data_IF_766707585216
#
_entry.id   IF_766707585216
#
_cell.length_a   1.000
_cell.length_b   1.000
_cell.length_c   1.000
_cell.angle_alpha   90.00
_cell.angle_beta   90.00
_cell.angle_gamma   90.00
#
_symmetry.space_group_name_H-M   'P 1'
#
loop_
_entity.id
_entity.type
_entity.pdbx_description
1 polymer ?
#
# COMPACT_ATOMS: atom_id res chain seq x y z
N UNK A 1 -18.43 -13.16 -19.76
CA UNK A 1 -17.23 -12.41 -19.59
C UNK A 1 -15.78 -13.36 -19.00
N UNK A 2 -14.93 -12.90 -20.14
CA UNK A 2 -14.04 -13.52 -20.10
C UNK A 2 -13.02 -12.89 -19.07
N UNK A 3 -12.95 -12.84 -17.93
CA UNK A 3 -12.37 -12.66 -16.54
C UNK A 3 -10.84 -12.29 -17.21
N UNK A 4 -10.26 -11.01 -17.53
CA UNK A 4 -8.83 -10.95 -17.80
C UNK A 4 -8.44 -11.02 -16.03
N UNK A 5 -7.69 -12.30 -15.83
CA UNK A 5 -7.10 -12.54 -14.76
C UNK A 5 -6.35 -11.75 -14.10
N UNK A 6 -5.42 -10.77 -14.52
CA UNK A 6 -5.17 -9.69 -14.28
C UNK A 6 -5.75 -8.31 -13.38
N UNK A 7 -6.49 -8.22 -14.30
CA UNK A 7 -7.50 -7.40 -13.95
C UNK A 7 -7.99 -7.69 -12.41
N UNK A 8 -8.43 -8.73 -12.38
CA UNK A 8 -9.09 -9.66 -11.02
C UNK A 8 -7.72 -9.76 -9.72
N UNK A 9 -6.77 -10.09 -10.01
CA UNK A 9 -5.27 -9.82 -8.94
C UNK A 9 -5.12 -8.35 -8.88
N UNK A 10 -4.91 -7.66 -9.39
CA UNK A 10 -4.62 -6.07 -9.31
C UNK A 10 -5.83 -5.50 -8.29
N UNK A 11 -7.14 -5.88 -8.16
CA UNK A 11 -8.44 -5.28 -7.63
C UNK A 11 -7.91 -6.08 -6.33
N UNK A 12 -7.54 -7.24 -6.27
CA UNK A 12 -7.10 -8.49 -5.18
C UNK A 12 -6.43 -7.85 -4.43
N UNK A 13 -4.98 -7.33 -4.75
CA UNK A 13 -3.92 -6.55 -4.41
C UNK A 13 -4.71 -5.30 -3.88
N UNK A 14 -5.38 -4.26 -4.83
CA UNK A 14 -5.72 -3.28 -3.61
C UNK A 14 -6.81 -3.51 -3.08
N UNK A 15 -7.77 -4.49 -2.66
CA UNK A 15 -8.46 -4.90 -1.80
C UNK A 15 -7.54 -5.09 -0.34
N UNK A 16 -6.60 -5.95 -0.35
CA UNK A 16 -5.50 -6.18 0.79
C UNK A 16 -4.92 -5.30 1.25
N UNK A 17 -4.24 -4.31 0.15
CA UNK A 17 -3.83 -3.18 1.03
C UNK A 17 -4.90 -2.70 1.50
N UNK A 18 -6.14 -2.06 1.10
CA UNK A 18 -6.94 -1.34 1.74
C UNK A 18 -7.39 -1.68 3.18
N UNK A 19 -6.95 -2.81 3.18
CA UNK A 19 -6.89 -3.29 4.84
C UNK A 19 -6.38 -3.07 5.98
N UNK A 20 -4.86 -2.59 5.55
CA UNK A 20 -3.92 -2.24 5.95
C UNK A 20 -4.14 -0.63 6.08
N UNK A 21 -4.43 -0.23 4.53
CA UNK A 21 -4.01 1.08 4.75
C UNK A 21 -5.14 2.05 5.13
N UNK A 22 -6.20 1.31 5.29
CA UNK A 22 -7.03 2.02 6.34
C UNK A 22 -6.75 2.44 7.95
N UNK A 23 -6.21 1.34 8.70
CA UNK A 23 -5.48 1.46 9.69
C UNK A 23 -4.74 2.64 9.97
N UNK A 24 -3.86 2.69 9.09
CA UNK A 24 -2.69 3.91 8.28
C UNK A 24 -2.94 5.44 8.72
N UNK A 25 -4.06 5.53 7.92
CA UNK A 25 -4.54 6.99 7.95
C UNK A 25 -4.94 7.64 9.72
N UNK A 26 -5.43 6.52 10.43
CA UNK A 26 -5.51 6.67 12.03
C UNK A 26 -3.99 6.91 12.78
N UNK A 27 -3.03 5.68 12.19
CA UNK A 27 -2.08 5.79 12.96
C UNK A 27 -1.19 6.76 13.00
N UNK A 28 -1.10 7.57 11.80
CA UNK A 28 -0.37 8.80 11.85
C UNK A 28 -0.80 9.91 12.89
N UNK A 29 -1.99 10.26 13.00
CA UNK A 29 -2.22 10.97 14.06
C UNK A 29 -1.95 10.32 16.04
N UNK A 30 -2.45 8.92 15.79
CA UNK A 30 -2.15 8.56 16.81
C UNK A 30 -0.41 8.82 17.00
N UNK A 31 -0.04 8.08 16.73
CA UNK A 31 1.80 8.29 16.55
C UNK A 31 2.46 9.40 16.55
N UNK A 32 1.84 10.04 15.82
CA UNK A 32 2.43 12.08 15.77
C UNK A 32 2.35 12.36 17.55
N UNK A 33 0.60 12.61 18.08
CA UNK A 33 0.33 12.56 19.25
C UNK A 33 0.84 11.91 20.70
N UNK A 34 0.31 10.81 20.61
CA UNK A 34 0.65 9.61 21.52
C UNK A 34 2.06 9.20 21.56
N UNK A 35 2.31 8.68 21.05
CA UNK A 35 3.44 7.98 20.64
C UNK A 35 4.48 8.16 20.84
N UNK A 36 5.01 9.63 19.93
CA UNK A 36 5.78 10.37 20.32
C UNK A 36 6.25 11.60 20.95
N UNK A 37 4.86 12.00 21.03
CA UNK A 37 4.72 13.11 22.11
C UNK A 37 5.10 14.90 21.59
N UNK A 38 4.67 14.65 20.06
CA UNK A 38 5.17 15.37 18.91
C UNK A 38 4.28 16.83 18.87
N UNK A 39 2.71 16.01 19.23
CA UNK A 39 1.44 17.05 18.90
C UNK A 39 1.34 17.14 17.14
N UNK A 40 0.58 18.19 16.79
CA UNK A 40 0.96 18.56 15.24
C UNK A 40 1.60 18.81 14.78
N UNK A 41 2.93 19.05 14.68
CA UNK A 41 4.34 19.21 13.92
C UNK A 41 4.98 17.75 13.85
N UNK A 42 4.52 16.60 14.51
CA UNK A 42 4.60 15.42 14.43
C UNK A 42 3.44 14.69 13.66
N UNK A 43 2.87 15.18 13.16
CA UNK A 43 1.50 14.14 12.97
C UNK A 43 2.33 15.11 11.05
N UNK A 44 2.32 16.36 10.94
CA UNK A 44 2.59 17.13 9.85
C UNK A 44 3.92 16.80 9.09
N UNK A 45 4.77 16.23 9.93
CA UNK A 45 6.17 15.57 9.88
C UNK A 45 6.21 14.36 8.75
N UNK A 46 5.40 13.44 9.57
CA UNK A 46 5.18 11.80 9.54
C UNK A 46 4.39 11.77 8.18
N UNK A 47 3.42 12.84 8.05
CA UNK A 47 2.43 13.18 6.62
C UNK A 47 3.91 13.69 5.52
N UNK A 48 4.39 14.29 5.86
CA UNK A 48 5.23 15.11 4.99
C UNK A 48 6.37 14.28 4.57
N UNK A 49 6.96 13.16 5.25
CA UNK A 49 7.93 12.51 4.81
C UNK A 49 7.31 11.14 4.19
N UNK A 50 6.04 10.89 4.26
CA UNK A 50 4.68 9.83 3.79
C UNK A 50 4.78 10.49 2.26
N UNK A 51 4.74 12.16 2.18
CA UNK A 51 4.70 12.47 1.08
C UNK A 51 5.81 12.47 0.01
N UNK A 52 6.92 12.64 0.86
CA UNK A 52 8.24 12.54 -0.17
C UNK A 52 8.57 10.98 -0.85
N UNK A 53 8.42 10.00 0.29
CA UNK A 53 8.10 8.81 -0.26
C UNK A 53 7.46 8.00 -0.78
N UNK A 54 6.28 8.91 -1.47
CA UNK A 54 5.59 8.82 -2.29
C UNK A 54 5.58 9.11 -3.92
N UNK A 55 6.66 10.60 -3.84
CA UNK A 55 7.27 11.15 -4.80
C UNK A 55 8.26 10.29 -5.58
N UNK A 56 9.25 9.97 -4.35
CA UNK A 56 10.54 9.43 -4.89
C UNK A 56 9.89 7.64 -5.25
N UNK A 57 8.98 7.24 -4.66
CA UNK A 57 8.56 5.73 -5.29
C UNK A 57 7.83 6.04 -6.89
N UNK A 58 7.07 7.07 -6.86
CA UNK A 58 6.30 7.29 -8.37
C UNK A 58 7.53 7.65 -9.28
N UNK A 59 8.53 8.18 -9.10
CA UNK A 59 9.45 8.60 -9.86
C UNK A 59 10.55 7.04 -10.36
N UNK A 60 10.80 6.45 -9.37
CA UNK A 60 11.18 4.93 -9.07
C UNK A 60 10.17 3.98 -10.20
N UNK A 61 8.66 3.94 -9.64
CA UNK A 61 7.95 3.22 -10.02
C UNK A 61 7.88 4.10 -12.01
N UNK A 62 8.09 4.62 -12.29
CA UNK A 62 8.20 4.93 -14.10
C UNK A 62 9.37 4.79 -14.38
N UNK A 63 10.30 4.93 -13.84
CA UNK A 63 11.59 4.77 -14.09
C UNK A 63 11.79 3.01 -14.48
N UNK A 64 11.45 2.01 -13.71
CA UNK A 64 11.44 0.72 -13.24
C UNK A 64 10.27 0.10 -14.40
N UNK A 65 9.10 0.76 -14.60
CA UNK A 65 7.73 0.13 -15.49
C UNK A 65 8.27 0.52 -16.98
N UNK A 66 9.07 1.47 -17.32
CA UNK A 66 9.63 1.84 -18.55
C UNK A 66 10.83 0.45 -18.74
N UNK A 67 11.67 -0.19 -18.72
CA UNK A 67 12.80 -0.87 -18.68
C UNK A 67 12.12 -1.77 -18.33
N UNK A 68 11.65 -2.77 -17.23
CA UNK A 68 11.04 -4.24 -17.28
C UNK A 68 10.02 -4.73 -17.88
N UNK A 69 10.17 -6.01 -18.32
CA UNK A 69 9.40 -6.91 -18.65
C UNK A 69 8.00 -6.90 -18.12
N UNK A 70 6.95 -8.03 -18.22
CA UNK A 70 5.99 -8.49 -17.55
C UNK A 70 6.26 -9.08 -16.50
N UNK A 71 7.10 -10.02 -16.17
CA UNK A 71 7.85 -10.81 -15.25
C UNK A 71 8.68 -10.09 -14.52
N UNK A 72 9.25 -9.44 -14.74
CA UNK A 72 10.16 -8.07 -13.84
C UNK A 72 8.89 -7.13 -13.36
N UNK A 73 7.93 -6.95 -13.85
CA UNK A 73 6.90 -5.84 -13.47
C UNK A 73 6.23 -6.87 -12.15
N UNK A 74 6.15 -8.12 -12.29
CA UNK A 74 5.56 -8.70 -11.41
C UNK A 74 6.40 -8.94 -10.08
N UNK A 75 7.56 -9.23 -10.33
CA UNK A 75 8.41 -9.42 -8.96
C UNK A 75 8.94 -7.91 -8.66
N UNK A 76 8.57 -6.74 -9.20
CA UNK A 76 8.61 -5.35 -8.60
C UNK A 76 7.29 -5.03 -7.87
N UNK A 77 6.58 -5.32 -7.96
CA UNK A 77 5.12 -5.68 -7.68
C UNK A 77 5.41 -6.04 -6.17
N UNK A 78 5.73 -7.52 -6.18
CA UNK A 78 6.19 -8.08 -5.32
C UNK A 78 7.05 -7.62 -3.97
N UNK A 79 8.18 -7.29 -4.60
CA UNK A 79 9.00 -6.43 -3.65
C UNK A 79 9.23 -5.28 -2.70
N UNK A 80 8.20 -4.57 -3.92
CA UNK A 80 7.93 -3.24 -3.40
C UNK A 80 6.84 -3.38 -2.14
N UNK A 81 5.87 -3.93 -2.06
CA UNK A 81 4.78 -4.45 -1.09
C UNK A 81 5.18 -5.24 -0.17
N UNK A 82 6.23 -5.72 -0.43
CA UNK A 82 6.86 -6.33 1.18
C UNK A 82 7.73 -5.18 1.49
N UNK A 83 8.60 -4.50 0.91
CA UNK A 83 9.44 -3.14 1.51
C UNK A 83 8.36 -2.65 2.18
N UNK A 84 7.04 -2.09 1.59
CA UNK A 84 5.69 -1.47 2.42
C UNK A 84 5.53 -1.75 3.47
N UNK A 85 5.20 -3.15 3.62
CA UNK A 85 4.64 -3.91 5.09
C UNK A 85 5.96 -4.29 5.95
N UNK A 86 7.19 -4.38 5.73
CA UNK A 86 8.18 -4.67 6.68
C UNK A 86 8.61 -3.17 7.28
N UNK A 87 8.94 -2.12 6.53
CA UNK A 87 9.41 -1.00 6.91
C UNK A 87 7.95 0.02 7.58
N UNK A 88 6.52 -0.52 7.03
CA UNK A 88 5.60 -0.12 8.17
C UNK A 88 5.23 -0.86 9.43
N UNK A 89 5.92 -2.29 9.49
CA UNK A 89 6.27 -2.41 10.87
C UNK A 89 7.12 -2.69 11.62
N UNK A 90 8.26 -1.78 10.92
CA UNK A 90 9.57 -1.31 11.54
C UNK A 90 8.83 0.06 12.06
N UNK A 91 8.27 1.10 11.02
CA UNK A 91 7.87 1.96 11.74
C UNK A 91 6.87 2.04 13.07
N UNK A 92 6.03 1.06 13.22
CA UNK A 92 5.35 1.28 14.21
C UNK A 92 5.92 0.52 15.54
N UNK A 93 7.37 -0.02 15.38
CA UNK A 93 8.32 -0.81 16.58
C UNK A 93 9.30 0.27 16.88
N UNK A 94 9.76 0.98 16.20
CA UNK A 94 10.96 1.95 16.49
C UNK A 94 10.57 3.09 17.68
N UNK A 95 11.46 3.25 18.52
CA UNK A 95 11.13 4.03 19.83
C UNK A 95 11.81 5.76 19.76
N UNK A 96 12.74 6.01 18.06
CA UNK A 96 12.95 6.73 17.65
C UNK A 96 12.38 7.71 16.69
N UNK A 97 11.99 8.95 16.79
CA UNK A 97 11.09 9.61 15.65
C UNK A 97 11.70 9.41 14.48
N UNK A 98 12.79 9.98 14.32
CA UNK A 98 13.90 10.05 13.51
C UNK A 98 13.81 8.94 12.38
N UNK A 99 14.08 7.76 13.20
CA UNK A 99 13.92 6.64 12.56
C UNK A 99 12.77 6.14 11.98
N UNK A 100 11.65 6.37 12.69
CA UNK A 100 9.99 6.30 12.14
C UNK A 100 10.15 7.13 11.06
N UNK A 101 10.37 8.04 11.02
CA UNK A 101 10.16 9.30 9.82
C UNK A 101 10.90 8.35 8.45
N UNK A 102 12.38 7.75 8.89
CA UNK A 102 12.71 6.92 7.76
C UNK A 102 11.92 5.94 6.94
N UNK A 103 11.43 4.99 8.23
CA UNK A 103 10.58 3.65 8.37
C UNK A 103 9.31 4.33 6.95
N UNK A 104 8.58 4.95 7.58
CA UNK A 104 7.51 5.50 6.98
C UNK A 104 7.72 6.12 5.33
N UNK A 105 8.79 6.95 4.88
CA UNK A 105 9.12 7.61 3.63
C UNK A 105 9.29 6.14 2.67
N UNK A 106 10.14 5.05 3.52
CA UNK A 106 10.56 3.76 2.74
C UNK A 106 9.51 2.81 2.66
N UNK A 107 8.25 2.76 3.35
CA UNK A 107 7.03 2.48 3.31
C UNK A 107 6.10 3.06 2.13
N UNK A 108 6.47 4.33 1.65
CA UNK A 108 5.72 4.78 1.09
C UNK A 108 6.31 4.64 -0.51
N UNK A 109 7.31 4.40 -0.41
CA UNK A 109 8.36 4.37 -1.82
C UNK A 109 7.58 3.29 -2.07
N UNK A 110 7.60 2.06 -1.42
CA UNK A 110 6.91 0.80 -2.03
C UNK A 110 5.65 0.93 -2.38
N UNK A 111 4.97 1.51 -1.65
CA UNK A 111 3.17 1.76 -2.18
C UNK A 111 3.31 2.47 -3.15
N UNK A 112 3.93 3.38 -3.54
CA UNK A 112 3.73 4.18 -4.83
C UNK A 112 4.53 3.70 -5.94
N UNK A 113 5.52 2.99 -5.57
CA UNK A 113 6.08 1.78 -7.29
C UNK A 113 4.52 0.98 -8.01
N UNK A 114 4.31 0.42 -6.48
CA UNK A 114 3.34 -0.42 -7.10
C UNK A 114 2.00 0.10 -7.31
N UNK A 115 1.46 1.46 -6.84
CA UNK A 115 0.42 1.79 -7.42
C UNK A 115 0.76 2.53 -9.25
N UNK A 116 2.09 2.49 -9.48
CA UNK A 116 2.12 3.46 -10.86
C UNK A 116 2.20 2.35 -11.35
N UNK A 117 2.98 0.69 -11.50
CA UNK A 117 2.92 0.05 -12.42
C UNK A 117 1.78 -0.83 -12.36
N UNK A 118 0.63 -0.88 -11.24
CA UNK A 118 -0.70 -1.54 -11.39
C UNK A 118 -1.60 -0.87 -11.96
N UNK A 119 -1.56 0.57 -12.30
CA UNK A 119 -2.36 1.34 -12.62
C UNK A 119 -2.00 1.81 -14.26
N UNK A 120 -1.25 1.82 -14.59
CA UNK A 120 0.04 1.67 -16.10
C UNK A 120 -0.64 0.58 -16.39
N UNK A 121 -0.42 -0.90 -16.33
CA UNK A 121 -1.06 -2.09 -16.60
C UNK A 121 -2.60 -1.76 -16.82
N UNK A 122 -3.43 -1.33 -15.79
CA UNK A 122 -4.82 -1.15 -15.44
C UNK A 122 -5.39 -0.41 -16.96
N UNK A 123 -4.48 0.37 -17.49
CA UNK A 123 -4.45 1.41 -18.55
C UNK A 123 -4.33 0.68 -19.81
N UNK A 124 -3.30 0.33 -19.62
CA UNK A 124 -2.95 -0.90 -21.29
C UNK A 124 -3.85 -2.00 -21.49
N UNK A 125 -4.67 -2.64 -20.68
CA UNK A 125 -5.08 -3.39 -20.55
C UNK A 125 -7.04 -3.33 -20.20
N UNK A 126 -7.57 -2.14 -20.36
CA UNK A 126 -8.70 -1.65 -20.21
C UNK A 126 -8.87 -0.78 -21.48
N UNK A 127 -10.12 -1.34 -22.54
CA UNK A 127 -10.47 -0.69 -23.41
C UNK A 127 -11.42 0.73 -23.04
N UNK A 128 -10.41 1.96 -24.16
CA UNK A 128 -10.86 3.02 -23.89
C UNK A 128 -12.37 3.64 -23.06
N UNK A 129 -13.43 2.82 -23.70
CA UNK A 129 -14.98 3.10 -23.31
C UNK A 129 -15.14 2.89 -22.17
N UNK A 130 -14.19 1.86 -21.04
CA UNK A 130 -14.57 1.37 -20.04
C UNK A 130 -14.03 1.73 -19.24
N UNK A 131 -12.58 2.72 -19.25
CA UNK A 131 -11.50 3.03 -18.14
C UNK A 131 -12.39 3.50 -17.15
N UNK A 132 -13.12 4.62 -17.59
CA UNK A 132 -13.90 5.54 -16.41
C UNK A 132 -14.65 4.26 -15.37
N UNK A 133 -15.32 3.14 -15.81
CA UNK A 133 -16.26 2.06 -15.15
C UNK A 133 -15.14 1.64 -14.44
N UNK A 134 -13.86 1.20 -15.05
CA UNK A 134 -13.11 0.22 -14.58
C UNK A 134 -12.35 0.51 -13.03
N UNK A 135 -12.03 2.04 -13.07
CA UNK A 135 -11.45 2.70 -12.09
C UNK A 135 -12.39 3.37 -11.26
N UNK A 136 -13.61 3.74 -11.29
CA UNK A 136 -14.63 4.37 -10.67
C UNK A 136 -15.16 2.63 -9.33
N UNK A 137 -15.29 1.17 -9.86
CA UNK A 137 -15.23 0.15 -9.23
C UNK A 137 -14.59 -0.11 -8.58
N UNK A 138 -13.13 -0.14 -8.99
CA UNK A 138 -11.60 -0.59 -8.05
C UNK A 138 -11.66 0.58 -6.88
N UNK A 139 -11.99 1.61 -7.61
CA UNK A 139 -11.64 2.42 -6.36
C UNK A 139 -12.29 2.63 -5.40
N UNK A 140 -13.82 2.42 -5.99
CA UNK A 140 -15.19 1.97 -4.64
C UNK A 140 -14.70 0.89 -4.44
N UNK A 141 -14.72 -0.10 -4.16
CA UNK A 141 -13.73 -1.05 -3.80
C UNK A 141 -13.11 -0.83 -2.13
N UNK A 142 -11.70 -0.41 -3.17
CA UNK A 142 -10.47 0.23 -2.22
C UNK A 142 -11.27 1.04 -1.16
N UNK A 143 -11.62 2.44 -1.15
CA UNK A 143 -12.27 3.72 -0.12
C UNK A 143 -13.76 2.81 1.08
N UNK A 144 -14.40 1.44 0.57
CA UNK A 144 -15.55 1.02 1.16
C UNK A 144 -14.47 -0.03 2.44
N UNK A 145 -13.80 -0.96 1.74
CA UNK A 145 -12.28 -1.61 2.62
C UNK A 145 -11.78 -0.69 3.64
N UNK A 146 -11.29 0.22 3.22
CA UNK A 146 -10.53 1.37 3.88
C UNK A 146 -11.08 2.15 4.99
N UNK A 147 -12.49 2.54 4.61
CA UNK A 147 -13.23 3.24 5.44
C UNK A 147 -13.52 2.24 6.68
N UNK A 148 -13.96 0.82 6.28
CA UNK A 148 -14.22 -0.43 6.95
C UNK A 148 -12.79 -0.66 8.04
N UNK A 149 -11.77 -0.86 7.54
CA UNK A 149 -9.76 -0.76 7.94
C UNK A 149 -10.03 0.40 9.32
N UNK A 150 -10.54 1.74 8.53
CA UNK A 150 -10.08 2.84 9.37
C UNK A 150 -11.03 2.68 10.83
N UNK A 151 -12.35 2.48 10.14
CA UNK A 151 -13.68 2.03 11.71
C UNK A 151 -13.07 1.33 12.33
N UNK A 152 -12.48 -0.07 12.07
CA UNK A 152 -11.82 -1.08 13.16
C UNK A 152 -10.63 -0.45 13.64
N UNK A 153 -9.80 -0.03 12.97
CA UNK A 153 -8.50 0.95 13.77
C UNK A 153 -8.84 1.52 14.62
N UNK A 154 -10.15 2.36 14.72
CA UNK A 154 -10.03 3.80 15.47
C UNK A 154 -10.70 2.87 16.65
N UNK A 155 -11.54 1.86 16.65
CA UNK A 155 -11.92 1.09 17.50
C UNK A 155 -10.85 0.24 18.12
N UNK A 156 -10.07 -0.40 17.60
CA UNK A 156 -9.12 -1.44 18.27
C UNK A 156 -8.24 0.01 18.90
N UNK A 157 -7.74 1.17 18.60
CA UNK A 157 -7.41 1.79 19.06
C UNK A 157 -7.52 2.50 20.95
N UNK A 158 -8.56 1.82 20.83
CA UNK A 158 -9.27 2.31 22.56
C UNK A 158 -8.99 1.22 23.40
N UNK A 159 -8.47 -0.07 22.92
CA UNK A 159 -7.95 -1.44 23.84
C UNK A 159 -6.89 -1.61 23.48
N UNK A 160 -6.10 -1.67 22.16
CA UNK A 160 -4.76 -1.76 21.68
C UNK A 160 -3.68 -0.88 21.75
N UNK A 161 -2.42 -0.76 22.01
CA UNK A 161 -1.66 0.29 21.43
C UNK A 161 -1.57 0.41 20.10
N UNK A 162 -1.55 1.71 19.41
CA UNK A 162 -1.34 2.09 18.59
C UNK A 162 0.28 1.45 17.67
N UNK A 163 1.27 0.48 18.19
CA UNK A 163 1.94 -0.33 17.75
C UNK A 163 1.98 -1.40 17.23
N UNK A 164 1.03 -2.03 18.19
CA UNK A 164 0.51 -3.54 17.35
C UNK A 164 -0.86 -3.56 16.30
N UNK A 165 -1.17 -2.10 16.58
CA UNK A 165 -1.98 -1.76 15.59
C UNK A 165 -1.68 -1.23 14.14
N UNK A 166 -0.39 -0.87 14.05
CA UNK A 166 0.42 -0.76 13.19
C UNK A 166 1.09 -2.02 12.67
N UNK A 167 1.24 -2.64 13.56
CA UNK A 167 1.99 -3.98 13.38
C UNK A 167 1.04 -4.63 12.01
N UNK A 168 -0.12 -5.14 12.88
CA UNK A 168 -1.20 -5.50 12.61
C UNK A 168 -1.02 -5.20 10.61
N UNK A 169 -1.78 -3.81 10.94
CA UNK A 169 -1.19 -3.05 9.36
C UNK A 169 -0.55 -3.55 8.39
N UNK A 170 0.83 -3.32 8.90
CA UNK A 170 1.87 -3.77 8.29
C UNK A 170 2.01 -5.16 7.48
N UNK A 171 1.67 -5.89 8.34
CA UNK A 171 1.57 -7.46 8.54
C UNK A 171 0.56 -7.81 7.17
N UNK A 172 -0.71 -7.10 7.10
CA UNK A 172 -1.70 -7.20 6.22
C UNK A 172 -1.37 -6.60 4.40
N UNK A 173 0.04 -6.21 4.88
CA UNK A 173 0.40 -5.44 3.61
C UNK A 173 1.55 -6.33 3.38
N UNK A 174 1.92 -6.89 4.01
CA UNK A 174 2.87 -7.85 3.89
C UNK A 174 2.14 -9.34 3.45
N UNK A 175 1.31 -9.79 3.75
CA UNK A 175 0.52 -10.64 3.12
C UNK A 175 0.00 -10.58 1.73
N UNK A 176 -0.62 -9.39 1.59
CA UNK A 176 -0.99 -8.94 0.03
C UNK A 176 -0.14 -9.53 -0.54
N UNK A 177 1.47 -9.33 -0.39
CA UNK A 177 2.37 -9.13 -1.41
C UNK A 177 2.57 -10.93 -1.30
N UNK A 178 2.35 -11.53 -0.55
CA UNK A 178 3.00 -12.67 -0.54
C UNK A 178 1.54 -13.58 -1.29
N UNK A 179 0.60 -13.00 -1.71
CA UNK A 179 -0.78 -13.68 -1.86
C UNK A 179 -0.56 -13.03 -3.54
N UNK A 180 -0.10 -12.00 -3.95
CA UNK A 180 0.39 -11.52 -5.35
C UNK A 180 1.29 -12.56 -5.51
N UNK A 181 2.63 -12.95 -4.95
CA UNK A 181 3.47 -14.22 -5.42
C UNK A 181 3.04 -14.99 -5.22
N UNK A 182 2.21 -15.73 -4.40
CA UNK A 182 1.67 -17.00 -4.81
C UNK A 182 1.02 -16.83 -6.45
N UNK A 183 -0.05 -16.32 -6.51
CA UNK A 183 -0.33 -15.95 -7.60
C UNK A 183 0.41 -16.03 -9.01
N UNK A 184 1.36 -15.02 -9.03
CA UNK A 184 2.45 -15.30 -10.08
C UNK A 184 3.40 -17.01 -10.18
N UNK A 185 3.62 -17.27 -9.10
CA UNK A 185 4.28 -18.65 -8.59
C UNK A 185 2.97 -20.07 -9.35
N UNK A 186 2.03 -19.31 -8.90
CA UNK A 186 0.94 -20.59 -9.86
C UNK A 186 0.33 -20.22 -10.92
N UNK A 187 0.97 -19.58 -11.37
CA UNK A 187 0.69 -19.17 -13.30
C UNK A 187 -0.61 -18.39 -13.23
N UNK A 188 -1.13 -18.03 -12.33
CA UNK A 188 -3.01 -17.32 -12.09
C UNK A 188 -3.22 -15.80 -12.51
N UNK A 189 -1.89 -15.29 -13.10
CA UNK A 189 -1.47 -13.95 -13.64
C UNK A 189 -0.70 -14.13 -14.77
N UNK A 190 -1.75 -14.73 -15.90
CA UNK A 190 -1.19 -15.19 -17.42
C UNK A 190 -1.07 -13.69 -17.70
N UNK A 191 0.15 -13.63 -18.37
CA UNK A 191 0.26 -12.29 -19.60
C UNK A 191 -0.92 -12.30 -20.30
N UNK A 192 -1.83 -11.00 -20.67
CA UNK A 192 -2.54 -10.65 -21.18
C UNK A 192 -2.33 -10.42 -22.88
#
# INVERSE_FOLDING_TARGET
MRSVPLMMGIAMISVGWALGGGAAQILFALFGEQVFHRGAAGIGSIWGFAGIGLLLGGATGHIVGRRVDFSGYKRAVTISYIVHGVTYMLFSQVESYTAALACMMFSRVGMAVTSVLNNSQLLRHTPDQFRGRVFATMESLRWSVMIVSMAAAGIASQYVSPRTIGLVAGAFGSLTALAWAWCDWTGRLPEP
#
